data_IF_587107488502
#
_entry.id   IF_587107488502
#
_cell.length_a   1.000
_cell.length_b   1.000
_cell.length_c   1.000
_cell.angle_alpha   90.00
_cell.angle_beta   90.00
_cell.angle_gamma   90.00
#
_symmetry.space_group_name_H-M   'P 1'
#
loop_
_entity.id
_entity.type
_entity.pdbx_description
1 polymer ?
#
# COMPACT_ATOMS: atom_id res chain seq x y z
N UNK A 1 -27.97 -16.06 26.54
CA UNK A 1 -26.52 -15.95 27.51
C UNK A 1 -26.50 -14.52 27.66
N UNK A 2 -26.87 -14.01 29.00
CA UNK A 2 -26.53 -12.85 29.25
C UNK A 2 -24.94 -11.88 28.74
N UNK A 3 -25.65 -10.70 28.43
CA UNK A 3 -24.23 -9.98 27.03
C UNK A 3 -23.08 -9.68 27.99
N UNK A 4 -23.02 -9.93 29.17
CA UNK A 4 -21.88 -9.43 29.97
C UNK A 4 -21.03 -10.23 30.12
N UNK A 5 -21.56 -11.82 30.56
CA UNK A 5 -21.37 -13.09 30.91
C UNK A 5 -20.30 -13.77 29.50
N UNK A 6 -21.36 -13.46 28.16
CA UNK A 6 -20.51 -13.82 27.14
C UNK A 6 -19.11 -12.40 26.50
N UNK A 7 -19.31 -11.76 27.46
CA UNK A 7 -17.86 -10.67 27.18
C UNK A 7 -16.85 -10.89 27.79
N UNK A 8 -16.98 -11.45 28.89
CA UNK A 8 -16.04 -11.86 30.09
C UNK A 8 -15.63 -13.44 29.63
N UNK A 9 -16.28 -14.57 28.93
CA UNK A 9 -16.09 -15.82 29.06
C UNK A 9 -15.34 -15.37 27.42
N UNK A 10 -15.13 -14.58 26.47
CA UNK A 10 -14.60 -13.85 25.52
C UNK A 10 -13.50 -13.88 25.85
N UNK A 11 -12.97 -12.90 26.58
CA UNK A 11 -12.10 -12.14 27.40
C UNK A 11 -10.99 -13.61 28.13
N UNK A 12 -12.00 -14.47 28.89
CA UNK A 12 -10.95 -15.30 29.07
C UNK A 12 -10.35 -16.01 28.22
N UNK A 13 -11.07 -16.59 27.09
CA UNK A 13 -11.06 -17.43 26.02
C UNK A 13 -9.91 -16.38 25.53
N UNK A 14 -9.62 -15.17 25.36
CA UNK A 14 -9.06 -14.77 24.58
C UNK A 14 -7.27 -14.74 25.46
N UNK A 15 -7.60 -14.53 26.57
CA UNK A 15 -6.29 -14.73 27.46
C UNK A 15 -5.46 -16.01 26.75
N UNK A 16 -5.76 -17.37 26.36
CA UNK A 16 -4.77 -18.39 26.49
C UNK A 16 -4.22 -18.25 24.77
N UNK A 17 -4.80 -16.76 24.43
CA UNK A 17 -4.32 -16.30 22.83
C UNK A 17 -3.29 -15.69 22.98
N UNK A 18 -2.89 -15.34 24.41
CA UNK A 18 -1.47 -14.32 24.64
C UNK A 18 -0.63 -15.03 24.37
N UNK A 19 0.23 -13.89 23.85
CA UNK A 19 1.72 -14.64 23.46
C UNK A 19 2.57 -14.81 24.76
N UNK A 20 3.21 -15.26 24.85
CA UNK A 20 4.30 -15.84 26.01
C UNK A 20 5.43 -15.02 26.06
N UNK A 21 6.00 -14.46 25.40
CA UNK A 21 7.06 -13.64 24.81
C UNK A 21 7.01 -12.37 24.26
N UNK A 22 7.60 -11.92 23.95
CA UNK A 22 7.95 -10.46 23.24
C UNK A 22 8.33 -10.19 21.96
N UNK A 23 9.12 -11.44 21.50
CA UNK A 23 9.34 -11.37 20.38
C UNK A 23 8.04 -12.13 19.32
N UNK A 24 7.15 -13.45 20.24
CA UNK A 24 6.14 -13.51 19.63
C UNK A 24 4.63 -12.43 19.58
N UNK A 25 5.11 -11.69 20.76
CA UNK A 25 4.05 -10.19 20.79
C UNK A 25 4.35 -9.24 20.01
N UNK A 26 5.42 -8.91 19.83
CA UNK A 26 5.77 -7.87 18.29
C UNK A 26 5.42 -8.38 16.71
N UNK A 27 6.15 -9.90 17.00
CA UNK A 27 6.08 -10.15 15.47
C UNK A 27 4.45 -10.56 15.14
N UNK A 28 3.77 -10.97 16.16
CA UNK A 28 2.24 -11.01 15.88
C UNK A 28 1.67 -9.47 15.95
N UNK A 29 2.26 -9.11 16.04
CA UNK A 29 1.35 -6.93 16.19
C UNK A 29 2.12 -6.61 14.24
N UNK A 30 2.90 -6.82 14.27
CA UNK A 30 4.12 -6.90 12.47
C UNK A 30 2.79 -7.49 11.83
N UNK A 31 2.30 -8.57 12.18
CA UNK A 31 1.90 -9.63 11.28
C UNK A 31 0.51 -8.91 10.69
N UNK A 32 -0.22 -8.30 11.84
CA UNK A 32 -0.99 -7.33 11.63
C UNK A 32 -0.95 -6.38 10.79
N UNK A 33 0.20 -5.31 10.88
CA UNK A 33 0.78 -4.20 9.79
C UNK A 33 0.53 -4.66 8.48
N UNK A 34 1.28 -6.07 8.32
CA UNK A 34 1.54 -6.72 6.78
C UNK A 34 0.19 -7.17 6.18
N UNK A 35 -1.08 -7.25 7.44
CA UNK A 35 -2.43 -7.86 7.30
C UNK A 35 -2.80 -6.28 6.31
N UNK A 36 -3.07 -5.11 6.96
CA UNK A 36 -3.28 -3.91 5.72
C UNK A 36 -2.85 -3.59 5.33
N UNK A 37 -1.24 -3.73 5.15
CA UNK A 37 -0.73 -3.66 3.54
C UNK A 37 -1.28 -4.89 2.96
N UNK A 38 -1.78 -5.46 2.52
CA UNK A 38 -1.96 -6.69 2.04
C UNK A 38 -3.44 -5.90 1.88
N UNK A 39 -4.68 -5.71 2.37
CA UNK A 39 -5.89 -5.00 2.34
C UNK A 39 -5.24 -4.20 0.88
N UNK A 40 -4.69 -3.11 1.47
CA UNK A 40 -4.03 -2.09 0.21
C UNK A 40 -3.44 -2.77 -1.07
N UNK A 41 -2.64 -3.74 -1.33
CA UNK A 41 -2.31 -4.53 -2.21
C UNK A 41 -3.50 -4.72 -3.25
N UNK A 42 -4.31 -5.21 -2.33
CA UNK A 42 -5.55 -5.97 -3.22
C UNK A 42 -6.70 -4.80 -3.53
N UNK A 43 -6.61 -3.73 -3.13
CA UNK A 43 -7.51 -2.59 -3.56
C UNK A 43 -6.68 -1.72 -4.82
N UNK A 44 -5.27 -1.81 -4.96
CA UNK A 44 -4.56 -1.80 -6.07
C UNK A 44 -5.15 -2.45 -7.31
N UNK A 45 -5.40 -3.79 -7.00
CA UNK A 45 -5.18 -4.34 -8.20
C UNK A 45 -7.02 -4.45 -8.63
N UNK A 46 -7.72 -3.76 -7.55
CA UNK A 46 -8.90 -3.50 -8.27
C UNK A 46 -9.32 -2.58 -8.94
N UNK A 47 -8.42 -1.19 -9.01
CA UNK A 47 -7.97 -0.38 -9.79
C UNK A 47 -8.38 -0.62 -11.30
N UNK A 48 -9.30 0.06 -12.10
CA UNK A 48 -9.17 -0.14 -13.24
C UNK A 48 -8.67 1.22 -14.41
N UNK A 49 -8.49 0.48 -15.55
CA UNK A 49 -8.28 1.56 -16.23
C UNK A 49 -8.98 1.94 -17.27
N UNK A 50 -9.62 3.17 -17.55
CA UNK A 50 -9.87 4.17 -17.66
C UNK A 50 -10.41 3.45 -19.40
N UNK A 51 -11.87 3.17 -19.66
CA UNK A 51 -12.48 2.37 -20.94
C UNK A 51 -12.15 3.16 -22.08
N UNK A 52 -11.44 2.62 -23.14
CA UNK A 52 -10.69 3.25 -24.51
C UNK A 52 -12.16 2.98 -25.36
N UNK A 53 -12.71 2.62 -25.19
CA UNK A 53 -14.25 2.41 -25.98
C UNK A 53 -14.99 3.72 -26.31
N UNK A 54 -14.96 4.67 -27.51
CA UNK A 54 -15.90 5.11 -28.07
C UNK A 54 -16.71 4.26 -29.63
N UNK A 55 -17.36 3.36 -29.38
CA UNK A 55 -17.76 2.34 -30.29
C UNK A 55 -17.77 1.17 -30.04
N UNK A 56 -18.73 0.28 -29.33
CA UNK A 56 -19.19 -0.88 -29.54
C UNK A 56 -20.77 -0.28 -29.91
N UNK A 57 -21.69 0.39 -30.09
CA UNK A 57 -22.89 0.51 -29.96
C UNK A 57 -23.22 0.80 -31.81
N UNK A 58 -23.26 -0.32 -32.58
CA UNK A 58 -23.75 -0.86 -33.71
C UNK A 58 -22.83 -2.31 -34.54
N UNK A 59 -23.73 -2.96 -34.51
CA UNK A 59 -24.72 -3.57 -35.32
C UNK A 59 -25.77 -4.87 -35.11
N UNK A 60 -26.62 -4.93 -34.04
CA UNK A 60 -27.63 -5.97 -34.33
C UNK A 60 -29.08 -5.55 -35.25
N UNK A 61 -29.04 -5.21 -36.63
CA UNK A 61 -29.15 -4.72 -37.62
C UNK A 61 -30.84 -6.17 -37.67
N UNK A 62 -31.46 -6.47 -36.88
CA UNK A 62 -32.80 -7.04 -37.22
C UNK A 62 -33.75 -6.76 -36.95
N UNK A 63 -34.65 -6.27 -38.17
CA UNK A 63 -35.95 -5.96 -37.43
C UNK A 63 -37.36 -6.70 -37.62
N UNK A 64 -37.76 -7.31 -36.30
CA UNK A 64 -38.67 -7.98 -36.33
C UNK A 64 -39.74 -8.06 -34.46
N UNK A 65 -40.32 -6.91 -35.07
CA UNK A 65 -42.04 -6.79 -34.33
C UNK A 65 -42.28 -6.50 -33.02
N UNK A 66 -42.27 -5.29 -32.54
CA UNK A 66 -43.20 -4.92 -31.18
C UNK A 66 -44.26 -6.07 -30.70
N UNK A 67 -43.79 -5.86 -29.83
CA UNK A 67 -44.74 -5.90 -28.52
C UNK A 67 -44.46 -5.34 -26.69
N UNK A 68 -45.22 -4.27 -26.49
CA UNK A 68 -45.22 -3.51 -25.06
C UNK A 68 -45.53 -3.93 -24.00
N UNK A 69 -44.01 -3.76 -23.01
CA UNK A 69 -44.39 -3.79 -21.49
C UNK A 69 -43.17 -2.75 -20.54
N UNK A 70 -43.92 -1.92 -19.95
CA UNK A 70 -43.09 -1.16 -19.24
C UNK A 70 -42.18 -1.54 -18.26
N UNK A 71 -41.37 -1.07 -17.05
CA UNK A 71 -40.50 -1.43 -16.23
C UNK A 71 -39.44 -2.29 -16.61
N UNK A 72 -38.24 -1.45 -16.05
CA UNK A 72 -37.44 -0.87 -14.59
C UNK A 72 -36.30 -0.09 -15.47
N UNK A 73 -36.67 1.07 -15.45
CA UNK A 73 -35.23 2.04 -15.24
C UNK A 73 -34.36 1.46 -14.40
N UNK A 74 -33.53 0.32 -14.74
CA UNK A 74 -32.33 0.04 -14.02
C UNK A 74 -31.50 1.53 -13.99
N UNK A 75 -31.49 2.32 -13.42
CA UNK A 75 -30.33 2.85 -13.56
C UNK A 75 -29.26 2.24 -12.75
N UNK A 76 -28.64 1.91 -13.36
CA UNK A 76 -27.06 1.51 -13.40
C UNK A 76 -26.78 2.59 -12.68
N UNK A 77 -26.17 2.62 -11.34
CA UNK A 77 -25.64 3.14 -10.80
C UNK A 77 -24.09 3.04 -11.66
N UNK A 78 -23.95 3.45 -12.53
CA UNK A 78 -22.70 3.42 -13.59
C UNK A 78 -21.76 4.00 -12.89
N UNK A 79 -21.16 3.27 -11.96
CA UNK A 79 -19.97 3.95 -11.39
C UNK A 79 -19.58 4.96 -11.75
N UNK A 80 -19.70 6.19 -11.12
CA UNK A 80 -19.28 7.96 -11.98
C UNK A 80 -18.00 7.86 -11.36
N UNK A 81 -17.10 7.43 -12.53
CA UNK A 81 -15.83 7.94 -12.65
C UNK A 81 -14.72 7.73 -12.10
N UNK A 82 -14.11 6.36 -11.52
CA UNK A 82 -13.05 5.71 -11.16
C UNK A 82 -11.93 5.07 -12.34
N UNK A 83 -12.14 5.67 -13.30
CA UNK A 83 -11.18 5.08 -14.59
C UNK A 83 -9.57 5.95 -14.97
N UNK A 84 -8.62 5.31 -14.53
CA UNK A 84 -7.51 5.95 -13.91
C UNK A 84 -7.08 6.00 -16.13
N UNK A 85 -6.87 6.96 -16.12
CA UNK A 85 -6.23 7.43 -17.53
C UNK A 85 -4.37 6.53 -17.42
N UNK A 86 -4.07 6.44 -18.64
CA UNK A 86 -3.11 5.50 -19.07
C UNK A 86 -1.77 5.97 -18.07
N UNK A 87 -1.67 7.38 -17.87
CA UNK A 87 -0.92 8.01 -16.77
C UNK A 87 -1.02 7.68 -15.08
N UNK A 88 -2.29 7.58 -14.66
CA UNK A 88 -2.65 7.13 -13.25
C UNK A 88 -2.12 5.69 -13.52
N UNK A 89 -2.44 5.23 -14.27
CA UNK A 89 -2.64 3.50 -14.32
C UNK A 89 -0.82 3.09 -14.17
N UNK A 90 -0.22 3.57 -14.94
CA UNK A 90 1.23 3.50 -14.31
C UNK A 90 1.57 3.87 -13.28
N UNK A 91 0.94 4.95 -12.66
CA UNK A 91 1.55 4.97 -10.94
C UNK A 91 1.26 4.17 -10.22
N UNK A 92 -0.39 3.73 -10.81
CA UNK A 92 -0.79 2.20 -9.63
C UNK A 92 -0.11 1.69 -9.79
N UNK A 93 0.35 0.94 -11.04
CA UNK A 93 1.21 -0.56 -11.44
C UNK A 93 2.52 -0.40 -10.39
N UNK A 94 3.36 0.76 -10.29
CA UNK A 94 4.32 0.81 -9.87
C UNK A 94 4.44 1.19 -7.97
N UNK A 95 3.31 1.54 -7.87
CA UNK A 95 2.81 1.34 -6.55
C UNK A 95 2.33 0.02 -5.76
N UNK A 96 1.72 -0.71 -6.53
CA UNK A 96 1.83 -2.02 -6.40
C UNK A 96 3.02 -3.02 -6.50
N UNK A 97 4.07 -2.61 -7.22
CA UNK A 97 5.24 -3.34 -6.90
C UNK A 97 6.02 -2.62 -5.27
N UNK A 98 5.92 -1.21 -5.25
CA UNK A 98 5.99 -1.29 -4.12
C UNK A 98 5.87 -1.70 -2.82
N UNK A 99 4.44 -1.89 -2.85
CA UNK A 99 3.68 -2.33 -1.55
C UNK A 99 4.19 -4.00 -1.82
N UNK A 100 3.93 -4.79 -2.81
CA UNK A 100 4.39 -5.99 -2.80
C UNK A 100 5.76 -6.09 -2.32
N UNK A 101 6.79 -5.33 -2.79
CA UNK A 101 8.01 -5.84 -1.90
C UNK A 101 8.39 -5.15 -0.76
N UNK A 102 7.29 -3.88 -0.25
CA UNK A 102 7.30 -4.07 1.09
C UNK A 102 6.70 -5.35 1.82
N UNK A 103 5.51 -6.08 1.64
CA UNK A 103 5.58 -6.89 2.02
C UNK A 103 6.29 -8.08 2.64
N UNK A 104 7.05 -8.11 1.14
CA UNK A 104 8.63 -9.14 1.47
C UNK A 104 9.09 -8.58 2.36
N UNK A 105 9.84 -7.46 2.43
CA UNK A 105 10.57 -6.70 3.64
C UNK A 105 10.34 -7.33 5.21
N UNK A 106 8.78 -7.30 5.34
CA UNK A 106 8.06 -7.02 6.71
C UNK A 106 8.10 -8.41 6.62
N UNK A 107 7.66 -9.51 5.67
CA UNK A 107 7.80 -11.11 6.12
C UNK A 107 9.45 -11.75 6.61
N UNK A 108 10.32 -11.16 5.80
CA UNK A 108 11.44 -11.42 5.87
C UNK A 108 12.02 -10.94 7.35
N UNK A 109 11.77 -9.35 8.04
CA UNK A 109 11.66 -8.89 9.30
C UNK A 109 11.38 -9.83 10.52
N UNK A 110 9.45 -10.16 10.16
CA UNK A 110 9.03 -11.00 11.39
C UNK A 110 9.92 -12.13 10.98
N UNK A 111 10.30 -13.04 10.04
CA UNK A 111 11.15 -14.15 10.15
C UNK A 111 12.69 -14.36 11.07
N UNK A 112 13.19 -13.27 10.70
CA UNK A 112 14.34 -12.79 11.31
C UNK A 112 13.70 -12.41 12.80
N UNK A 113 13.10 -11.27 13.32
CA UNK A 113 12.68 -11.79 14.53
C UNK A 113 12.33 -12.80 15.29
N UNK A 114 11.44 -13.31 14.93
CA UNK A 114 11.34 -14.79 15.20
C UNK A 114 12.38 -15.46 15.49
N UNK A 115 13.35 -15.57 14.30
CA UNK A 115 14.51 -16.79 14.40
C UNK A 115 15.67 -16.12 16.07
N UNK A 116 15.31 -14.62 16.37
CA UNK A 116 15.92 -14.37 17.64
C UNK A 116 15.24 -14.64 18.94
N UNK A 117 14.78 -15.46 19.08
CA UNK A 117 13.51 -15.78 19.90
C UNK A 117 14.38 -16.49 21.50
N UNK A 118 15.93 -16.75 20.97
CA UNK A 118 17.00 -17.48 21.67
C UNK A 118 17.47 -16.37 22.69
N UNK A 119 17.53 -14.87 21.92
CA UNK A 119 17.92 -14.37 22.75
C UNK A 119 16.94 -13.09 23.62
N UNK A 120 16.12 -13.77 23.84
CA UNK A 120 15.25 -13.63 24.90
C UNK A 120 15.78 -14.05 26.42
N UNK A 121 16.22 -12.87 27.02
CA UNK A 121 16.62 -12.94 28.53
C UNK A 121 16.44 -12.31 29.62
N UNK A 122 16.07 -12.17 30.91
CA UNK A 122 15.53 -11.38 31.87
C UNK A 122 16.39 -10.51 32.17
N UNK A 123 18.16 -10.73 32.13
CA UNK A 123 19.25 -9.89 32.02
C UNK A 123 19.43 -8.83 31.12
N UNK A 124 19.51 -8.17 30.32
CA UNK A 124 19.57 -7.40 29.00
C UNK A 124 18.85 -6.44 29.74
N UNK A 125 18.35 -5.64 30.71
CA UNK A 125 17.94 -4.70 31.22
C UNK A 125 16.78 -4.38 30.40
N UNK A 126 15.75 -4.85 29.57
CA UNK A 126 15.04 -4.49 28.76
C UNK A 126 15.25 -4.08 27.27
N UNK A 127 16.98 -4.50 26.85
CA UNK A 127 17.63 -3.60 26.04
C UNK A 127 17.17 -4.35 24.78
N UNK A 128 16.98 -5.21 24.39
CA UNK A 128 16.70 -6.00 23.19
C UNK A 128 14.88 -6.27 23.25
N UNK A 129 14.21 -5.81 23.98
CA UNK A 129 13.21 -6.06 23.95
C UNK A 129 12.41 -4.44 23.02
N UNK A 130 13.40 -3.30 23.67
CA UNK A 130 13.28 -1.55 22.84
C UNK A 130 13.63 -1.68 21.86
N UNK A 131 14.33 -2.18 21.20
CA UNK A 131 15.01 -2.79 19.98
C UNK A 131 13.88 -3.32 19.01
N UNK A 132 13.36 -4.22 19.49
CA UNK A 132 11.88 -5.00 19.06
C UNK A 132 10.83 -3.79 19.01
N UNK A 133 10.51 -3.22 19.71
CA UNK A 133 9.71 -2.31 19.90
C UNK A 133 9.70 -1.03 19.56
N UNK A 134 11.11 -0.54 18.98
CA UNK A 134 11.77 0.15 17.98
C UNK A 134 11.69 -0.03 16.16
N UNK A 135 11.97 -1.59 16.00
CA UNK A 135 11.49 -1.94 14.81
C UNK A 135 9.42 -1.89 14.52
N UNK A 136 9.04 -2.42 15.75
CA UNK A 136 7.59 -2.90 15.57
C UNK A 136 6.95 -1.03 15.06
N UNK A 137 7.44 -0.06 16.07
CA UNK A 137 7.20 1.77 15.37
C UNK A 137 7.61 1.73 14.26
N UNK A 138 8.44 1.61 13.72
CA UNK A 138 9.32 1.80 12.20
C UNK A 138 8.49 1.12 11.27
N UNK A 139 8.20 -0.58 11.76
CA UNK A 139 6.85 -1.36 10.70
C UNK A 139 5.54 -0.46 10.71
N UNK A 140 5.02 -0.32 11.69
CA UNK A 140 3.91 0.58 11.67
C UNK A 140 3.59 1.93 11.13
N UNK A 141 4.94 2.85 10.99
CA UNK A 141 5.50 3.82 10.27
C UNK A 141 5.63 3.73 8.71
N UNK A 142 5.71 2.42 8.18
CA UNK A 142 5.89 2.05 6.97
C UNK A 142 4.12 1.71 6.54
N UNK A 143 3.47 1.30 7.61
CA UNK A 143 2.40 0.73 7.27
C UNK A 143 1.37 1.60 6.71
N UNK A 144 1.81 2.84 7.55
CA UNK A 144 1.31 3.89 7.12
C UNK A 144 1.34 4.85 6.25
N UNK A 145 2.36 4.89 5.63
CA UNK A 145 2.64 6.02 4.27
C UNK A 145 2.61 4.56 3.16
N UNK A 146 2.07 3.69 3.27
CA UNK A 146 1.05 2.32 2.27
C UNK A 146 -0.36 3.11 2.41
N UNK A 147 -0.53 2.97 3.67
CA UNK A 147 -1.90 3.39 3.33
C UNK A 147 -2.46 5.18 2.41
N UNK A 148 -1.11 5.19 3.34
CA UNK A 148 -1.09 7.29 2.78
C UNK A 148 -0.75 6.80 0.98
N UNK A 149 -0.29 6.16 0.70
CA UNK A 149 0.08 5.62 -0.82
C UNK A 149 -1.47 5.36 -1.75
N UNK A 150 -2.04 4.23 -0.78
CA UNK A 150 -3.06 3.76 -1.57
C UNK A 150 -4.30 4.47 -1.57
N UNK A 151 -4.34 5.24 -0.76
CA UNK A 151 -5.13 6.57 -0.75
C UNK A 151 -5.48 7.86 -1.75
N UNK A 152 -3.98 7.73 -2.15
CA UNK A 152 -3.89 9.32 -3.28
C UNK A 152 -3.84 8.27 -4.74
N UNK A 153 -3.74 7.32 -4.87
CA UNK A 153 -3.71 6.66 -6.25
C UNK A 153 -5.45 6.85 -6.55
N UNK A 154 -6.19 7.22 -6.17
CA UNK A 154 -7.69 7.62 -6.84
C UNK A 154 -7.71 8.68 -7.01
N UNK A 155 -8.96 9.13 -8.29
CA UNK A 155 -8.54 10.10 -9.29
C UNK A 155 -8.94 11.05 -8.67
N UNK A 156 -8.50 12.56 -8.44
CA UNK A 156 -7.39 13.04 -8.97
C UNK A 156 -6.19 12.42 -8.17
N UNK A 157 -5.12 11.76 -9.10
CA UNK A 157 -3.81 11.27 -7.82
C UNK A 157 -2.74 12.24 -7.51
N UNK A 158 -2.74 12.06 -6.22
CA UNK A 158 -1.89 12.98 -5.31
C UNK A 158 -0.55 13.37 -5.50
N UNK A 159 0.49 13.33 -6.77
CA UNK A 159 1.65 12.52 -6.96
C UNK A 159 2.48 13.27 -5.76
N UNK A 160 2.54 14.85 -5.41
CA UNK A 160 3.35 15.25 -4.08
C UNK A 160 3.34 14.44 -2.66
N UNK A 161 2.11 14.15 -2.77
CA UNK A 161 1.85 13.32 -1.11
C UNK A 161 2.42 11.82 -1.20
N UNK A 162 2.47 11.39 -2.70
CA UNK A 162 3.17 9.90 -3.09
C UNK A 162 4.59 9.90 -2.90
N UNK A 163 5.16 11.30 -3.61
CA UNK A 163 6.48 11.26 -3.30
C UNK A 163 7.16 11.50 -1.94
N UNK A 164 6.47 12.36 -0.61
CA UNK A 164 7.04 12.36 0.53
C UNK A 164 6.68 11.15 1.00
N UNK A 165 6.04 10.53 0.81
CA UNK A 165 5.61 8.63 1.42
C UNK A 165 6.47 7.95 1.19
N UNK A 166 6.80 8.17 -0.21
CA UNK A 166 7.82 7.46 -0.49
C UNK A 166 9.35 7.49 0.15
N UNK A 167 9.46 9.33 0.15
CA UNK A 167 10.82 9.28 0.38
C UNK A 167 10.97 8.64 2.55
N UNK A 168 9.76 9.05 3.04
CA UNK A 168 9.50 8.60 4.23
C UNK A 168 9.69 7.01 4.53
N UNK A 169 9.29 6.61 3.21
CA UNK A 169 9.48 4.91 3.38
C UNK A 169 11.02 4.69 3.31
N UNK A 170 11.74 5.09 2.76
CA UNK A 170 12.97 4.94 1.70
C UNK A 170 13.65 5.22 3.42
N UNK A 171 13.53 6.20 4.18
CA UNK A 171 14.18 6.31 5.49
C UNK A 171 14.09 6.06 6.16
N UNK A 172 12.79 5.23 6.83
CA UNK A 172 12.46 4.24 7.78
C UNK A 172 12.79 2.66 7.16
N UNK A 173 13.29 2.53 6.28
CA UNK A 173 13.45 0.83 5.76
C UNK A 173 15.07 1.29 5.83
N UNK A 174 16.28 1.85 5.81
CA UNK A 174 16.89 2.15 5.75
C UNK A 174 17.71 1.93 7.42
N UNK A 175 16.81 2.34 8.50
CA UNK A 175 16.59 2.69 9.97
C UNK A 175 16.10 1.11 10.22
N UNK A 176 14.82 0.42 10.20
CA UNK A 176 14.96 -0.90 10.28
C UNK A 176 15.96 -1.84 9.60
N UNK A 177 16.61 -1.89 8.51
CA UNK A 177 17.68 -2.32 8.48
C UNK A 177 19.06 -2.31 9.37
N UNK A 178 19.35 -0.77 9.60
CA UNK A 178 20.56 -0.52 11.09
C UNK A 178 19.97 -0.99 11.60
N UNK A 179 18.82 -0.93 12.52
CA UNK A 179 18.15 -1.79 13.75
C UNK A 179 18.27 -3.12 13.93
N UNK A 180 18.58 -3.87 12.67
CA UNK A 180 18.10 -5.23 12.48
C UNK A 180 19.70 -5.65 12.63
N UNK A 181 20.57 -5.30 11.65
CA UNK A 181 22.18 -5.28 11.39
C UNK A 181 22.55 -5.15 13.38
N UNK A 182 22.12 -4.36 13.85
CA UNK A 182 22.36 -4.22 14.98
C UNK A 182 22.80 -5.95 16.09
N UNK A 183 21.91 -6.51 15.55
CA UNK A 183 22.01 -7.85 16.38
C UNK A 183 23.10 -8.71 15.95
N UNK A 184 23.41 -9.68 16.47
CA UNK A 184 24.09 -10.57 16.05
C UNK A 184 23.91 -11.54 15.17
N UNK A 185 22.56 -11.95 14.77
CA UNK A 185 22.03 -12.84 14.12
C UNK A 185 21.47 -12.31 12.98
N UNK A 186 21.84 -11.75 11.90
CA UNK A 186 20.92 -10.69 11.00
C UNK A 186 20.75 -12.22 9.53
N UNK A 187 19.46 -11.55 9.00
CA UNK A 187 19.40 -12.23 8.04
C UNK A 187 19.74 -12.06 6.40
N UNK A 188 20.23 -12.72 5.86
CA UNK A 188 20.89 -12.39 4.46
C UNK A 188 19.73 -11.94 3.83
N UNK A 189 18.79 -13.13 3.55
CA UNK A 189 17.31 -12.63 2.49
C UNK A 189 16.67 -11.17 3.32
N UNK A 190 16.61 -10.94 4.66
CA UNK A 190 15.94 -9.74 4.61
C UNK A 190 16.69 -8.72 4.25
N UNK A 191 18.39 -8.85 3.81
CA UNK A 191 19.32 -7.24 3.57
C UNK A 191 18.75 -7.48 1.62
N UNK A 192 18.72 -8.69 1.03
CA UNK A 192 18.48 -8.65 0.07
C UNK A 192 16.90 -7.91 -0.49
N UNK A 193 15.62 -8.11 0.59
CA UNK A 193 14.33 -7.81 0.28
C UNK A 193 14.75 -6.35 0.72
N UNK A 194 15.38 -5.67 1.10
CA UNK A 194 15.62 -4.07 1.02
C UNK A 194 16.15 -3.55 0.49
N UNK A 195 17.02 -4.21 -0.15
CA UNK A 195 17.58 -4.12 -1.30
C UNK A 195 16.56 -3.90 -2.77
N UNK A 196 15.45 -5.00 -3.03
CA UNK A 196 14.71 -5.12 -3.64
C UNK A 196 13.62 -3.70 -3.80
N UNK A 197 13.09 -3.66 -2.39
CA UNK A 197 12.27 -2.59 -2.01
C UNK A 197 12.87 -1.20 -2.43
N UNK A 198 14.19 -1.20 -2.17
CA UNK A 198 14.91 0.15 -2.69
C UNK A 198 14.65 -0.02 -4.16
N UNK A 199 15.09 -0.76 -5.01
CA UNK A 199 15.35 -0.48 -6.21
C UNK A 199 13.52 -0.04 -6.79
N UNK A 200 12.63 -0.82 -6.57
CA UNK A 200 11.45 -0.38 -7.01
C UNK A 200 10.92 1.01 -6.13
N UNK A 201 11.70 1.45 -5.28
CA UNK A 201 10.88 2.83 -4.41
C UNK A 201 11.72 3.66 -5.88
N UNK A 202 13.03 3.88 -5.88
CA UNK A 202 13.80 4.80 -6.68
C UNK A 202 13.05 4.85 -8.17
N UNK A 203 12.62 3.15 -8.66
CA UNK A 203 12.20 3.28 -10.14
C UNK A 203 10.85 4.63 -9.82
N UNK A 204 9.82 4.53 -8.83
CA UNK A 204 8.45 4.94 -8.73
C UNK A 204 8.78 6.18 -8.86
N UNK A 205 10.18 6.47 -7.81
CA UNK A 205 10.36 8.35 -7.51
C UNK A 205 11.12 8.99 -9.10
N UNK A 206 11.46 8.15 -9.83
CA UNK A 206 11.83 8.57 -11.28
C UNK A 206 10.93 9.31 -12.28
N UNK A 207 9.60 7.99 -11.74
CA UNK A 207 8.89 7.99 -12.75
C UNK A 207 8.11 9.35 -12.77
N UNK A 208 7.68 9.73 -11.07
CA UNK A 208 6.84 10.40 -10.66
C UNK A 208 7.51 11.84 -10.90
N UNK A 209 8.87 12.25 -11.01
CA UNK A 209 9.63 13.16 -11.51
C UNK A 209 9.38 13.71 -12.82
N UNK A 210 9.29 12.35 -13.90
CA UNK A 210 8.93 12.54 -15.29
C UNK A 210 8.11 13.14 -15.53
N UNK A 211 6.57 12.54 -14.60
CA UNK A 211 5.32 12.83 -14.94
C UNK A 211 5.19 14.89 -14.48
N UNK A 212 5.91 15.13 -13.65
CA UNK A 212 5.80 17.08 -12.84
C UNK A 212 6.20 16.84 -14.15
N UNK A 213 7.56 17.08 -14.99
CA UNK A 213 8.21 17.50 -15.34
C UNK A 213 7.62 18.10 -17.37
N UNK A 214 6.91 16.77 -17.13
CA UNK A 214 5.95 16.64 -18.56
C UNK A 214 4.64 17.68 -18.23
N UNK A 215 4.05 17.84 -17.17
CA UNK A 215 2.80 18.40 -16.81
C UNK A 215 3.50 19.94 -16.64
N UNK A 216 4.42 20.46 -16.32
CA UNK A 216 4.68 21.67 -16.34
C UNK A 216 5.44 22.56 -17.43
N UNK A 217 5.71 21.75 -18.33
CA UNK A 217 5.64 21.81 -19.70
C UNK A 217 4.63 21.98 -20.57
N UNK A 218 3.89 21.23 -20.76
CA UNK A 218 2.42 21.79 -21.05
C UNK A 218 1.81 23.03 -20.66
N UNK A 219 1.72 22.85 -19.40
CA UNK A 219 1.16 24.32 -19.20
C UNK A 219 2.27 25.48 -19.13
N UNK A 220 3.33 25.56 -19.89
CA UNK A 220 4.30 26.57 -19.80
C UNK A 220 3.44 26.92 -21.61
N UNK A 221 3.60 25.93 -22.31
CA UNK A 221 3.43 26.22 -24.07
C UNK A 221 1.83 26.75 -24.11
N UNK A 222 0.87 25.72 -23.12
CA UNK A 222 -0.72 26.58 -22.94
C UNK A 222 -0.54 27.92 -23.13
N UNK A 223 -0.10 28.55 -21.86
CA UNK A 223 -0.18 29.83 -21.68
C UNK A 223 1.03 30.57 -22.70
N UNK A 224 1.70 30.16 -23.63
CA UNK A 224 2.44 30.71 -24.61
C UNK A 224 1.42 31.25 -25.79
N UNK A 225 0.61 29.79 -26.14
CA UNK A 225 -0.35 30.16 -27.31
C UNK A 225 -1.84 30.82 -26.74
N UNK A 226 -2.22 30.46 -25.40
CA UNK A 226 -3.14 31.78 -25.24
C UNK A 226 -2.96 33.07 -25.10
N UNK A 227 -1.58 33.49 -24.56
CA UNK A 227 -0.91 34.61 -25.46
C UNK A 227 -0.53 35.31 -26.32
N UNK A 228 -0.74 34.04 -27.74
CA UNK A 228 -0.83 34.23 -29.36
C UNK A 228 -1.68 34.98 -29.49
N UNK A 229 -2.94 34.12 -29.15
CA UNK A 229 -4.58 34.17 -28.95
C UNK A 229 -5.30 35.67 -28.89
N UNK A 230 -4.60 35.88 -27.99
CA UNK A 230 -4.96 37.59 -27.75
C UNK A 230 -3.96 38.72 -27.59
N UNK A 231 -3.33 38.64 -28.94
CA UNK A 231 -2.86 39.90 -29.82
C UNK A 231 -3.04 39.61 -30.89
#
# INVERSE_FOLDING_TARGET
MPQIVGAVWEACSALKKVPPTNVTAIGRAMTQVAVSMKDVLREINELKPASSNPGDETSDNTPSKAESKPEDDDISDDDLGSDLSPEEMKVAQLAHGVVSETLVVIKELIRTITGMLKLETPDDNGKFVGSLEKLLKMCQGVGAEIDEIGACLYPPQEIDAIKLALEKMSSRINEIQQEVESFPTYSEPFLEACSGLRTVLKEMEAQLNCLSATELTTKMQNVAIINQIYM
#
